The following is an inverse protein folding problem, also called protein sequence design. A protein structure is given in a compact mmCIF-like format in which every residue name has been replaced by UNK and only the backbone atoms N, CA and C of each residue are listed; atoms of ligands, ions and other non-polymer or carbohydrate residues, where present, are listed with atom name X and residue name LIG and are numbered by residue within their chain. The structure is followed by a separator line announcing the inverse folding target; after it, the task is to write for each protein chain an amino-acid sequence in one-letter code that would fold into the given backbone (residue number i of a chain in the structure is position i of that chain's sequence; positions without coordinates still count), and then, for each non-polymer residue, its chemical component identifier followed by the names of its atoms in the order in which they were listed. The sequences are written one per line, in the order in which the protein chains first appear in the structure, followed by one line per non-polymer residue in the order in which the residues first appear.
data_IF_059899611458
#
_entry.id   IF_059899611458
#
_cell.length_a   1.000
_cell.length_b   1.000
_cell.length_c   1.000
_cell.angle_alpha   90.00
_cell.angle_beta   90.00
_cell.angle_gamma   90.00
#
_symmetry.space_group_name_H-M   'P 1'
#
loop_
_entity.id
_entity.type
_entity.pdbx_description
1 polymer ?
#
# COMPACT_ATOMS: atom_id res chain seq x y z
N UNK A 1 4.41 11.05 -23.02
CA UNK A 1 3.52 10.16 -22.61
C UNK A 1 2.29 10.63 -21.66
N UNK A 2 1.51 10.73 -22.30
CA UNK A 2 0.25 11.46 -21.23
C UNK A 2 -0.33 10.57 -19.79
N UNK A 3 -0.59 10.88 -18.82
CA UNK A 3 -1.39 9.85 -17.77
C UNK A 3 -2.16 8.82 -18.40
N UNK A 4 -2.97 9.19 -19.10
CA UNK A 4 -4.15 8.20 -19.75
C UNK A 4 -3.06 6.89 -20.16
N UNK A 5 -2.01 7.57 -21.22
CA UNK A 5 -1.25 6.34 -22.14
C UNK A 5 -1.27 5.74 -21.01
N UNK A 6 -0.19 5.99 -19.83
CA UNK A 6 0.60 5.46 -18.80
C UNK A 6 -0.77 4.32 -18.22
N UNK A 7 -1.95 4.74 -17.73
CA UNK A 7 -2.53 3.70 -16.98
C UNK A 7 -3.01 2.69 -18.40
N UNK A 8 -3.56 2.99 -19.06
CA UNK A 8 -3.59 2.07 -20.18
C UNK A 8 -2.50 1.12 -20.61
N UNK A 9 -1.19 1.19 -20.28
CA UNK A 9 -0.22 0.07 -20.60
C UNK A 9 -0.22 -0.49 -19.00
N UNK A 10 -0.20 -0.18 -18.29
CA UNK A 10 -0.27 -0.60 -16.61
C UNK A 10 -1.30 -1.41 -16.40
N UNK A 11 -2.48 -0.99 -16.72
CA UNK A 11 -4.55 -1.56 -16.10
C UNK A 11 -3.44 -3.46 -16.05
N UNK A 12 -3.16 -3.77 -16.89
CA UNK A 12 -2.86 -5.26 -16.80
C UNK A 12 -2.26 -5.61 -15.86
N UNK A 13 -0.95 -5.18 -16.11
CA UNK A 13 0.07 -5.41 -14.18
C UNK A 13 -0.75 -4.79 -12.89
N UNK A 14 -1.59 -4.19 -12.97
CA UNK A 14 -2.27 -3.32 -11.75
C UNK A 14 -3.51 -4.59 -11.48
N UNK A 15 -3.84 -5.56 -12.47
CA UNK A 15 -5.20 -6.30 -12.16
C UNK A 15 -4.30 -7.68 -11.86
N UNK A 16 -2.94 -7.92 -12.05
CA UNK A 16 -2.44 -8.90 -11.78
C UNK A 16 -2.37 -8.83 -10.69
N UNK A 17 -0.89 -7.74 -10.54
CA UNK A 17 -0.61 -7.72 -8.94
C UNK A 17 -1.60 -7.54 -7.92
N UNK A 18 -3.14 -7.35 -7.79
CA UNK A 18 -4.37 -6.95 -7.14
C UNK A 18 -4.29 -8.76 -7.10
N UNK A 19 -4.72 -9.37 -7.75
CA UNK A 19 -5.31 -11.04 -7.94
C UNK A 19 -4.39 -11.42 -7.05
N UNK A 20 -3.09 -11.47 -7.12
CA UNK A 20 -1.83 -12.17 -6.69
C UNK A 20 -1.82 -11.87 -5.40
N UNK A 21 -1.68 -10.54 -4.86
CA UNK A 21 -2.14 -10.38 -3.42
C UNK A 21 -3.46 -11.05 -2.70
N UNK A 22 -4.14 -10.56 -3.37
CA UNK A 22 -5.32 -11.41 -2.80
C UNK A 22 -5.57 -13.11 -2.46
N UNK A 23 -4.87 -13.34 -3.34
CA UNK A 23 -4.55 -15.02 -3.02
C UNK A 23 -3.49 -15.51 -2.16
N UNK A 24 -2.65 -14.24 -2.28
CA UNK A 24 -1.43 -14.98 -1.20
C UNK A 24 -1.27 -13.86 0.14
N UNK A 25 -2.72 -13.43 0.61
CA UNK A 25 -2.59 -12.98 2.01
C UNK A 25 -1.84 -13.09 3.02
N UNK A 26 -1.14 -12.00 4.05
CA UNK A 26 -0.68 -12.84 4.94
C UNK A 26 -0.97 -11.74 6.38
N UNK A 27 -1.46 -12.62 7.61
CA UNK A 27 -1.67 -11.41 8.60
C UNK A 27 -0.94 -10.13 8.86
N UNK A 28 -0.67 -9.37 10.08
CA UNK A 28 -0.09 -8.14 10.30
C UNK A 28 0.65 -9.34 10.74
N UNK A 29 2.07 -8.37 10.70
CA UNK A 29 3.64 -8.65 11.31
C UNK A 29 3.97 -10.26 10.81
N UNK A 30 3.26 -10.72 9.59
CA UNK A 30 3.20 -11.98 8.84
C UNK A 30 3.84 -11.67 7.33
N UNK A 31 3.61 -10.75 7.09
CA UNK A 31 3.81 -10.10 5.39
C UNK A 31 5.30 -10.13 4.72
N UNK A 32 5.71 -11.62 4.77
CA UNK A 32 7.19 -11.64 4.44
C UNK A 32 6.99 -11.83 2.92
N UNK A 33 5.97 -12.73 2.46
CA UNK A 33 5.91 -13.26 1.23
C UNK A 33 5.35 -11.85 0.58
N UNK A 34 4.19 -11.03 0.75
CA UNK A 34 3.54 -9.59 0.72
C UNK A 34 4.91 -9.24 0.02
N UNK A 35 6.28 -8.45 1.24
CA UNK A 35 7.34 -7.55 1.64
C UNK A 35 7.90 -8.14 -0.09
N UNK A 36 8.58 -9.55 0.13
CA UNK A 36 9.35 -10.17 -0.69
C UNK A 36 8.93 -9.44 -2.11
N UNK A 37 7.80 -9.82 -2.38
CA UNK A 37 6.81 -9.19 -3.80
C UNK A 37 6.73 -8.34 -4.30
N UNK A 38 6.35 -7.44 -3.43
CA UNK A 38 6.70 -5.98 -3.62
C UNK A 38 8.27 -5.36 -4.09
N UNK A 39 9.03 -6.27 -3.40
CA UNK A 39 10.67 -5.56 -3.22
C UNK A 39 11.03 -5.73 -4.79
N UNK A 40 10.83 -7.45 -5.28
CA UNK A 40 10.80 -8.15 -5.95
C UNK A 40 9.90 -6.94 -7.50
N UNK A 41 9.21 -6.57 -7.55
CA UNK A 41 8.45 -5.67 -8.16
C UNK A 41 9.48 -4.00 -8.50
N UNK A 42 9.84 -3.75 -7.36
CA UNK A 42 10.53 -2.67 -6.96
C UNK A 42 11.55 -2.72 -8.10
N UNK A 43 12.50 -3.94 -7.62
CA UNK A 43 13.95 -4.41 -8.51
C UNK A 43 13.60 -4.54 -9.92
N UNK A 44 12.55 -5.35 -10.16
CA UNK A 44 12.74 -5.70 -11.76
C UNK A 44 12.76 -4.18 -12.66
N UNK A 45 12.24 -3.02 -11.69
CA UNK A 45 11.54 -1.59 -12.16
C UNK A 45 13.09 -1.18 -12.17
N UNK A 46 14.12 -1.27 -11.46
CA UNK A 46 15.09 -0.99 -10.83
C UNK A 46 15.07 0.41 -10.14
N UNK A 47 13.48 0.53 -9.38
CA UNK A 47 13.61 1.59 -8.64
C UNK A 47 14.22 1.23 -7.42
N UNK A 48 14.92 2.18 -6.44
CA UNK A 48 15.24 2.08 -4.86
C UNK A 48 14.61 1.67 -4.13
N UNK A 49 14.58 0.88 -2.88
CA UNK A 49 14.22 0.90 -1.94
C UNK A 49 15.21 -0.05 -0.77
N UNK A 50 14.45 -0.07 0.32
CA UNK A 50 14.99 -0.40 1.74
C UNK A 50 13.88 -0.89 2.40
N UNK A 51 14.18 -2.38 3.43
CA UNK A 51 13.25 -2.20 4.37
C UNK A 51 12.73 -0.84 5.22
N UNK A 52 11.20 -1.05 5.76
CA UNK A 52 11.38 -0.03 6.52
C UNK A 52 10.20 -0.35 7.25
N UNK A 53 9.62 -0.16 8.68
CA UNK A 53 8.88 -1.35 9.75
C UNK A 53 8.92 -2.52 9.57
N UNK A 54 9.15 -2.97 11.13
CA UNK A 54 8.70 -4.15 11.72
C UNK A 54 9.44 -5.47 10.90
N UNK A 55 10.23 -5.39 9.70
CA UNK A 55 11.21 -5.55 9.13
C UNK A 55 10.27 -5.98 7.68
N UNK A 56 8.74 -6.31 7.79
CA UNK A 56 8.17 -6.50 6.16
C UNK A 56 7.75 -5.09 5.94
N UNK A 57 7.67 -4.20 6.05
CA UNK A 57 7.47 -3.22 5.68
C UNK A 57 8.72 -2.59 4.34
N UNK A 58 7.96 -1.80 3.53
CA UNK A 58 9.31 -1.30 2.48
C UNK A 58 8.51 -0.01 2.35
N UNK A 59 9.80 0.71 2.09
CA UNK A 59 10.07 2.20 1.44
C UNK A 59 10.50 2.54 0.40
N UNK A 60 10.26 2.72 -0.93
CA UNK A 60 10.75 2.84 -1.99
C UNK A 60 11.42 4.44 -2.35
N UNK A 61 11.83 4.97 -2.92
CA UNK A 61 12.16 5.89 -3.94
C UNK A 61 12.32 6.69 -5.52
N UNK A 62 12.08 7.32 -5.80
CA UNK A 62 11.82 7.71 -7.25
C UNK A 62 12.56 9.23 -7.35
N UNK A 63 13.77 10.09 -7.90
CA UNK A 63 14.08 11.08 -7.89
C UNK A 63 13.46 11.68 -9.45
N UNK A 64 12.83 12.62 -9.10
CA UNK A 64 12.57 13.19 -10.53
C UNK A 64 13.70 13.84 -11.34
N UNK A 65 14.30 14.47 -12.12
CA UNK A 65 15.10 15.02 -12.60
C UNK A 65 15.85 16.73 -12.32
N UNK A 66 14.44 16.72 -11.67
CA UNK A 66 14.65 18.51 -10.85
C UNK A 66 14.43 18.85 -9.18
N UNK A 67 15.03 19.15 -8.70
CA UNK A 67 15.04 19.35 -7.74
C UNK A 67 13.45 20.26 -7.26
N UNK A 68 12.72 19.52 -5.88
CA UNK A 68 11.59 20.19 -6.03
C UNK A 68 10.79 19.37 -4.46
N UNK A 69 9.72 19.51 -3.81
CA UNK A 69 9.14 18.79 -3.10
C UNK A 69 9.65 17.41 -2.88
N UNK A 70 9.25 16.81 -1.90
CA UNK A 70 9.07 15.36 -1.07
C UNK A 70 7.58 14.88 -0.98
N UNK A 71 7.34 13.96 -1.91
CA UNK A 71 5.71 13.67 -1.63
C UNK A 71 5.59 12.08 -1.04
N UNK A 72 5.25 11.90 0.17
CA UNK A 72 5.25 10.34 0.51
C UNK A 72 3.83 9.93 -0.04
N UNK A 73 3.74 8.63 -0.81
CA UNK A 73 2.34 7.78 -0.91
C UNK A 73 2.57 6.73 -0.23
N UNK A 74 1.25 6.04 0.31
CA UNK A 74 1.04 5.60 0.99
C UNK A 74 -0.11 4.20 0.72
N UNK A 75 0.69 2.90 0.86
CA UNK A 75 -0.15 1.66 0.60
C UNK A 75 -0.48 0.65 1.69
N UNK A 76 -0.65 0.26 2.46
CA UNK A 76 -0.75 -0.69 3.54
C UNK A 76 -0.57 -2.05 3.02
N UNK A 77 -0.29 -3.09 3.75
CA UNK A 77 0.12 -4.86 3.05
C UNK A 77 -0.38 -5.62 3.60
N UNK A 78 -0.93 -6.09 4.88
CA UNK A 78 -1.50 -7.11 5.60
C UNK A 78 -2.87 -7.25 5.39
N UNK A 79 -2.98 -8.27 6.08
CA UNK A 79 -4.65 -8.88 5.72
C UNK A 79 -5.03 -9.23 7.33
N UNK A 80 -6.48 -9.59 6.88
CA UNK A 80 -7.39 -10.23 8.31
C UNK A 80 -7.50 -12.09 8.18
N UNK A 81 -7.80 -11.98 9.55
CA UNK A 81 -8.26 -13.54 9.77
C UNK A 81 -9.62 -13.42 9.76
N UNK A 82 -10.04 -13.40 8.58
CA UNK A 82 -11.30 -14.04 7.85
C UNK A 82 -11.27 -15.15 7.35
N UNK A 83 -12.10 -15.64 6.71
CA UNK A 83 -12.39 -17.03 5.95
C UNK A 83 -12.91 -16.10 4.44
N UNK A 84 -12.32 -16.37 3.83
CA UNK A 84 -13.10 -15.54 2.11
C UNK A 84 -14.31 -16.66 1.84
N UNK A 85 -15.59 -16.36 1.74
CA UNK A 85 -16.76 -17.00 0.75
C UNK A 85 -16.90 -16.64 -0.81
N UNK A 86 -16.28 -15.49 -0.99
CA UNK A 86 -16.20 -15.09 -2.68
C UNK A 86 -16.33 -15.98 -3.43
N UNK A 87 -16.15 -16.94 -3.73
CA UNK A 87 -15.34 -17.77 -4.75
C UNK A 87 -15.52 -17.47 -5.96
N UNK A 88 -14.50 -16.30 -5.66
CA UNK A 88 -13.64 -16.01 -7.16
C UNK A 88 -12.53 -16.74 -7.34
N UNK A 89 -12.47 -16.93 -8.95
CA UNK A 89 -11.15 -17.73 -9.49
C UNK A 89 -9.47 -17.23 -8.85
N UNK A 90 -9.74 -16.42 -8.11
CA UNK A 90 -8.33 -15.40 -7.49
C UNK A 90 -8.54 -15.36 -6.03
N UNK A 91 -9.89 -15.77 -5.21
CA UNK A 91 -9.53 -16.17 -3.65
C UNK A 91 -8.78 -16.50 -3.12
N UNK A 92 -8.26 -16.30 -1.70
CA UNK A 92 -7.35 -16.12 -1.08
C UNK A 92 -7.22 -17.68 -1.34
N UNK A 93 -5.78 -18.05 -0.89
CA UNK A 93 -5.57 -19.53 -0.79
C UNK A 93 -4.93 -20.02 0.44
N UNK A 94 -5.13 -18.98 1.21
CA UNK A 94 -4.67 -18.94 2.40
C UNK A 94 -5.59 -19.35 3.51
N UNK A 95 -6.19 -20.54 4.11
CA UNK A 95 -7.09 -20.36 4.74
C UNK A 95 -7.60 -19.98 6.26
N UNK A 96 -8.69 -19.45 6.04
CA UNK A 96 -8.83 -18.58 7.36
C UNK A 96 -8.34 -16.93 7.12
N UNK A 97 -7.69 -16.46 5.90
CA UNK A 97 -6.75 -15.24 6.01
C UNK A 97 -7.13 -14.60 4.79
N UNK A 98 -7.53 -13.45 4.49
CA UNK A 98 -8.13 -12.64 3.59
C UNK A 98 -8.01 -11.29 3.44
N UNK A 99 -7.74 -10.74 2.39
CA UNK A 99 -7.39 -8.84 2.21
C UNK A 99 -9.46 -8.65 2.26
N UNK A 100 -9.80 -8.67 3.06
CA UNK A 100 -11.07 -8.24 3.38
C UNK A 100 -10.92 -6.81 3.58
N UNK A 101 -10.24 -6.00 4.20
CA UNK A 101 -10.34 -4.42 4.46
C UNK A 101 -9.56 -4.01 2.88
N UNK A 102 -9.06 -4.63 1.66
CA UNK A 102 -8.78 -4.39 0.52
C UNK A 102 -7.46 -3.86 0.38
N UNK A 103 -6.40 -4.32 1.22
CA UNK A 103 -4.71 -3.97 1.06
C UNK A 103 -4.39 -4.51 -0.53
N UNK A 104 -4.93 -5.42 -0.91
CA UNK A 104 -4.54 -5.99 -2.06
C UNK A 104 -4.81 -4.84 -2.95
N UNK A 105 -5.91 -4.12 -2.93
CA UNK A 105 -5.57 -2.74 -3.96
C UNK A 105 -4.91 -2.06 -3.87
N UNK A 106 -4.47 -1.56 -2.52
CA UNK A 106 -3.44 -0.42 -1.78
C UNK A 106 -2.57 -0.84 -2.70
N UNK A 107 -1.54 -2.06 -2.77
CA UNK A 107 -0.40 -2.50 -2.91
C UNK A 107 -0.21 -2.39 -4.20
N UNK A 108 -1.25 -2.88 -5.12
CA UNK A 108 -1.37 -2.87 -6.61
C UNK A 108 -1.22 -1.57 -7.17
N UNK A 109 -2.93 -0.57 -6.72
CA UNK A 109 -2.45 0.85 -6.95
C UNK A 109 -1.07 1.50 -6.85
N UNK A 110 -0.41 1.47 -5.55
CA UNK A 110 0.75 2.11 -4.94
C UNK A 110 2.07 1.37 -5.86
N UNK A 111 1.98 0.10 -6.10
CA UNK A 111 2.86 -0.11 -7.48
C UNK A 111 3.03 -0.05 -8.86
N UNK A 112 1.64 0.03 -8.81
CA UNK A 112 1.36 0.94 -10.64
C UNK A 112 1.89 2.16 -10.30
N UNK A 113 1.86 2.88 -9.54
CA UNK A 113 1.89 4.32 -9.59
C UNK A 113 3.32 4.82 -9.58
N UNK A 114 3.95 3.66 -9.09
CA UNK A 114 5.71 3.85 -8.94
C UNK A 114 6.50 3.05 -10.10
N UNK A 115 5.65 2.09 -10.88
CA UNK A 115 6.37 1.90 -12.39
C UNK A 115 5.76 3.40 -13.23
N UNK A 116 5.06 3.57 -13.47
CA UNK A 116 4.21 4.69 -13.78
C UNK A 116 5.14 5.90 -13.68
N UNK A 117 5.49 6.09 -12.57
CA UNK A 117 6.22 7.18 -11.99
C UNK A 117 7.52 6.79 -12.26
N UNK A 118 8.54 5.78 -12.84
CA UNK A 118 9.56 5.63 -13.06
C UNK A 118 9.45 6.10 -14.50
N UNK A 119 9.13 5.50 -15.77
CA UNK A 119 8.85 6.37 -16.92
C UNK A 119 8.43 7.46 -17.03
N UNK A 120 8.64 8.23 -16.32
CA UNK A 120 8.38 9.73 -16.65
C UNK A 120 9.03 10.60 -15.55
N UNK A 121 10.23 9.75 -14.88
CA UNK A 121 10.67 10.62 -13.89
C UNK A 121 11.94 11.50 -13.95
N UNK A 122 12.33 11.48 -15.52
CA UNK A 122 13.18 13.04 -16.01
C UNK A 122 11.86 13.89 -16.68
N UNK A 123 10.59 13.86 -16.42
CA UNK A 123 9.81 14.70 -16.33
C UNK A 123 9.30 15.42 -15.29
N UNK A 124 9.55 14.93 -14.00
CA UNK A 124 9.30 15.18 -12.58
C UNK A 124 10.10 16.29 -11.88
N UNK A 125 9.70 16.78 -11.22
CA UNK A 125 9.79 17.51 -10.22
C UNK A 125 10.26 17.44 -8.56
N UNK A 126 10.80 17.33 -7.75
CA UNK A 126 10.93 16.64 -6.55
C UNK A 126 11.12 14.98 -6.74
N UNK A 127 10.57 14.13 -5.63
CA UNK A 127 10.76 13.41 -4.96
C UNK A 127 9.79 12.69 -4.32
N UNK A 128 9.21 10.98 -5.03
CA UNK A 128 8.02 10.39 -4.94
C UNK A 128 8.76 9.26 -4.11
N UNK A 129 8.29 9.18 -2.99
CA UNK A 129 8.53 8.31 -1.59
C UNK A 129 6.98 7.33 -1.68
N UNK A 130 7.44 5.83 -1.62
CA UNK A 130 6.15 4.96 -1.69
C UNK A 130 6.29 4.76 -0.16
N UNK A 131 5.46 4.31 0.28
CA UNK A 131 5.49 3.90 1.87
C UNK A 131 4.72 2.64 1.90
N UNK A 132 4.76 1.13 1.98
CA UNK A 132 4.52 0.29 2.13
C UNK A 132 4.26 -0.25 3.62
N UNK A 133 3.72 0.23 4.54
CA UNK A 133 3.68 -0.06 6.01
C UNK A 133 2.97 -1.69 5.96
N UNK A 134 3.70 -2.62 6.86
CA UNK A 134 2.93 -3.43 7.48
C UNK A 134 2.24 -3.57 8.97
N UNK A 135 0.95 -4.38 8.99
CA UNK A 135 0.58 -4.38 10.97
C UNK A 135 -0.18 -2.95 10.72
N UNK A 136 -1.20 -2.50 9.94
CA UNK A 136 -1.78 -1.21 9.78
C UNK A 136 -2.59 -1.73 10.45
N UNK A 137 -3.00 -2.86 10.38
CA UNK A 137 -4.98 -3.16 11.35
C UNK A 137 -4.21 -3.38 12.55
N UNK A 138 -3.21 -3.52 13.58
CA UNK A 138 -2.53 -3.27 14.71
C UNK A 138 -2.66 -2.11 14.96
N UNK A 139 -2.27 -1.48 14.10
CA UNK A 139 -1.82 0.38 14.40
C UNK A 139 -0.82 0.43 14.38
N UNK A 140 0.21 -0.30 14.54
CA UNK A 140 1.85 -0.13 14.52
C UNK A 140 2.87 0.11 13.93
N UNK A 141 2.30 -0.74 12.40
CA UNK A 141 3.39 -0.51 11.63
C UNK A 141 3.84 1.23 10.99
N UNK A 142 2.47 2.29 10.74
CA UNK A 142 3.28 3.23 10.16
C UNK A 142 3.88 3.93 11.23
N UNK A 143 3.80 4.06 12.38
CA UNK A 143 4.65 4.30 13.57
C UNK A 143 5.67 3.57 13.60
N UNK A 144 6.14 2.38 13.40
CA UNK A 144 7.30 2.07 13.30
C UNK A 144 7.92 2.60 12.35
N UNK A 145 7.61 2.79 10.55
CA UNK A 145 8.20 3.33 9.61
C UNK A 145 8.75 4.85 9.82
N UNK A 146 7.70 5.52 10.65
CA UNK A 146 8.15 6.83 11.00
C UNK A 146 9.29 7.15 12.16
N UNK A 147 9.30 6.29 13.16
CA UNK A 147 10.48 5.45 13.85
C UNK A 147 11.90 5.41 13.23
N UNK A 148 11.82 4.60 12.14
CA UNK A 148 12.64 4.22 11.09
C UNK A 148 13.31 5.98 10.20
N UNK A 149 12.80 6.32 9.93
CA UNK A 149 12.52 7.98 9.37
C UNK A 149 12.32 7.62 8.15
N UNK A 150 11.25 7.21 7.40
CA UNK A 150 9.87 7.60 6.72
C UNK A 150 9.89 8.42 6.25
N UNK A 151 9.45 9.83 7.13
CA UNK A 151 8.93 10.67 7.00
C UNK A 151 10.25 11.85 7.07
N UNK A 152 11.50 11.62 6.83
CA UNK A 152 12.50 12.40 6.81
C UNK A 152 12.45 13.05 5.43
N UNK A 153 12.30 14.69 5.48
CA UNK A 153 12.31 15.49 3.96
C UNK A 153 11.11 15.28 3.35
N UNK A 154 10.14 14.19 4.02
CA UNK A 154 8.95 14.77 3.26
C UNK A 154 8.12 16.01 3.57
N UNK A 155 7.32 16.56 2.64
CA UNK A 155 7.00 17.67 2.43
C UNK A 155 5.29 17.68 2.49
N UNK A 156 4.83 16.22 2.35
CA UNK A 156 3.41 16.17 2.51
C UNK A 156 3.23 14.69 2.16
N UNK A 157 1.72 14.08 3.17
CA UNK A 157 1.65 13.22 2.40
C UNK A 157 0.07 12.35 1.78
N UNK A 158 0.53 11.43 0.69
CA UNK A 158 -1.00 11.10 0.56
C UNK A 158 -1.56 9.42 0.20
N UNK A 159 -2.46 9.64 0.98
CA UNK A 159 -2.91 7.39 0.89
C UNK A 159 -4.62 8.17 -0.06
N UNK A 160 -5.14 6.66 0.03
CA UNK A 160 -6.65 6.07 -0.28
C UNK A 160 -6.89 5.04 0.41
N UNK A 161 -7.99 4.81 0.99
CA UNK A 161 -8.43 3.71 1.29
C UNK A 161 -9.86 3.23 0.07
N UNK A 162 -10.14 1.82 -0.58
CA UNK A 162 -11.14 1.58 -1.26
C UNK A 162 -12.57 1.05 -0.14
N UNK A 163 -13.63 1.17 -0.63
CA UNK A 163 -14.26 1.36 -0.03
C UNK A 163 -15.96 1.07 -0.20
N UNK A 164 -16.27 0.06 -0.16
CA UNK A 164 -16.98 -0.90 -0.34
C UNK A 164 -18.41 0.13 -0.56
N UNK A 165 -19.03 0.96 0.42
CA UNK A 165 -20.16 1.54 0.42
C UNK A 165 -20.42 2.60 -0.62
N UNK A 166 -18.83 2.87 -1.84
CA UNK A 166 -18.97 3.65 -2.86
C UNK A 166 -19.40 3.40 -4.04
N UNK A 167 -20.14 3.60 -4.90
CA UNK A 167 -19.85 3.12 -6.26
C UNK A 167 -18.88 3.51 -6.83
N UNK A 168 -17.99 2.14 -7.45
CA UNK A 168 -16.51 2.10 -8.43
C UNK A 168 -16.86 3.38 -9.27
N UNK A 169 -15.25 4.41 -9.13
CA UNK A 169 -15.27 5.14 -9.82
C UNK A 169 -15.58 6.32 -9.57
N UNK A 170 -15.94 7.11 -8.08
CA UNK A 170 -16.12 7.52 -7.25
C UNK A 170 -14.75 7.73 -6.49
N UNK A 171 -14.53 8.84 -6.22
CA UNK A 171 -13.33 9.80 -4.97
C UNK A 171 -14.38 10.18 -3.93
N UNK A 172 -14.37 10.00 -2.90
CA UNK A 172 -14.53 10.51 -1.83
C UNK A 172 -13.15 11.40 -1.16
N UNK A 173 -13.63 12.55 -0.94
CA UNK A 173 -12.83 13.55 -0.17
C UNK A 173 -13.00 14.74 0.27
N UNK A 174 -12.88 15.14 1.88
CA UNK A 174 -13.32 16.01 2.46
C UNK A 174 -11.98 16.76 3.16
N UNK A 175 -12.42 18.38 3.45
CA UNK A 175 -11.08 19.17 4.25
C UNK A 175 -11.59 18.31 5.86
N UNK A 176 -10.49 18.48 6.65
CA UNK A 176 -10.67 18.51 8.05
C UNK A 176 -10.73 16.60 8.46
N UNK A 177 -10.96 15.82 9.50
CA UNK A 177 -11.54 14.66 9.63
C UNK A 177 -11.95 13.98 8.48
N UNK A 178 -11.80 12.79 8.05
CA UNK A 178 -12.05 12.14 7.16
C UNK A 178 -12.11 10.46 7.78
N UNK A 179 -11.46 10.22 8.33
CA UNK A 179 -11.19 8.50 9.01
C UNK A 179 -11.46 8.73 10.87
N UNK A 180 -12.51 7.90 10.99
CA UNK A 180 -12.75 7.29 11.90
C UNK A 180 -11.55 7.48 13.05
N UNK A 181 -11.70 7.67 14.43
CA UNK A 181 -10.40 7.17 15.79
C UNK A 181 -10.68 6.25 16.24
N UNK A 182 -10.44 5.10 16.32
CA UNK A 182 -10.54 3.73 16.98
C UNK A 182 -9.74 3.38 18.31
N UNK A 183 -10.40 3.06 19.68
CA UNK A 183 -10.26 2.91 20.79
C UNK A 183 -10.43 1.29 21.45
N UNK A 184 -9.70 0.81 21.66
CA UNK A 184 -9.89 -0.71 22.36
C UNK A 184 -9.41 -0.79 23.75
N UNK A 185 -10.47 -0.91 24.73
CA UNK A 185 -10.49 -1.36 25.93
C UNK A 185 -10.74 -2.58 26.61
N UNK A 186 -10.31 -2.92 27.94
CA UNK A 186 -10.38 -4.85 28.30
C UNK A 186 -11.17 -4.41 29.74
N UNK A 187 -12.18 -5.00 30.00
CA UNK A 187 -12.97 -5.10 31.35
C UNK A 187 -13.07 -6.71 31.56
N UNK A 188 -11.85 -6.93 33.10
CA UNK A 188 -11.94 -7.80 33.75
C UNK A 188 -13.14 -7.73 35.06
N UNK A 189 -14.06 -9.06 34.54
CA UNK A 189 -14.73 -9.24 36.20
C UNK A 189 -14.39 -10.33 36.78
N UNK A 190 -14.01 -9.98 37.93
CA UNK A 190 -13.77 -11.66 38.91
C UNK A 190 -14.76 -11.73 39.53
N UNK A 191 -15.66 -13.13 39.86
CA UNK A 191 -16.71 -13.48 39.94
C UNK A 191 -16.25 -14.25 41.44
#
# INVERSE_FOLDING_TARGET
MTLQELMTRWNGYQIEMRRWFHQHPEESTKEVKTAERIRAELDRAGIEWRPCGLGTGTLARIEGAQPGRTILLRGDIDALSVNEETKLPFASEVPGVMHACGHDCHISMLLTAAMMINEIKDQLKGTIVFAFPPAEELGVGARAMIEEGALEGVDACFGMHVWSDYPAGTVALRKGPMMASGDSFKIHVKG
#
